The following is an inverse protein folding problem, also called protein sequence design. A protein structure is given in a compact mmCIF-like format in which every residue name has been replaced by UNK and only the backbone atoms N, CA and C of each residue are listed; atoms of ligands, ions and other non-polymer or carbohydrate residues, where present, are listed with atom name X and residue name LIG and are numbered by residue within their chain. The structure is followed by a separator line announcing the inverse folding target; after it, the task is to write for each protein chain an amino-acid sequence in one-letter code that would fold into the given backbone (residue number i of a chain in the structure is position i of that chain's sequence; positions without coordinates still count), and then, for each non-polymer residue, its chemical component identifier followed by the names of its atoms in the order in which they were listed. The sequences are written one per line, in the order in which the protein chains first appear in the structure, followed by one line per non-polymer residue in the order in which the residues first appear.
data_IF_848968713363
#
_entry.id   IF_848968713363
#
_cell.length_a   1.000
_cell.length_b   1.000
_cell.length_c   1.000
_cell.angle_alpha   90.00
_cell.angle_beta   90.00
_cell.angle_gamma   90.00
#
_symmetry.space_group_name_H-M   'P 1'
#
loop_
_entity.id
_entity.type
_entity.pdbx_description
1 polymer ?
#
# COMPACT_ATOMS: atom_id res chain seq x y z
N UNK A 1 13.26 15.45 -16.13
CA UNK A 1 11.81 14.33 -16.27
C UNK A 1 10.79 15.11 -15.85
N UNK A 2 9.60 14.26 -16.46
CA UNK A 2 8.55 14.79 -16.30
C UNK A 2 7.98 15.98 -14.86
N UNK A 3 7.46 16.43 -15.40
CA UNK A 3 7.35 17.56 -14.39
C UNK A 3 5.62 17.56 -13.55
N UNK A 4 5.70 15.84 -12.69
CA UNK A 4 4.92 15.57 -12.14
C UNK A 4 4.30 16.79 -10.82
N UNK A 5 3.30 17.18 -11.38
CA UNK A 5 2.70 18.43 -11.12
C UNK A 5 2.20 17.83 -9.01
N UNK A 6 2.27 15.97 -9.07
CA UNK A 6 1.22 15.59 -8.23
C UNK A 6 2.21 14.32 -7.43
N UNK A 7 3.41 13.98 -7.96
CA UNK A 7 4.85 13.46 -7.63
C UNK A 7 3.80 11.59 -7.96
N UNK A 8 2.91 11.39 -8.97
CA UNK A 8 2.69 9.79 -9.96
C UNK A 8 3.63 10.12 -10.98
N UNK A 9 4.91 9.56 -10.56
CA UNK A 9 5.49 8.94 -11.69
C UNK A 9 6.26 7.50 -11.35
N UNK A 10 6.68 6.79 -12.27
CA UNK A 10 7.20 5.89 -11.86
C UNK A 10 9.06 5.93 -11.60
N UNK A 11 8.99 5.80 -10.10
CA UNK A 11 10.45 6.42 -9.44
C UNK A 11 10.52 5.02 -8.63
N UNK A 12 12.13 4.44 -8.51
CA UNK A 12 12.16 3.36 -7.71
C UNK A 12 12.07 3.50 -6.43
N UNK A 13 12.34 2.64 -5.69
CA UNK A 13 12.12 2.88 -4.04
C UNK A 13 12.94 3.57 -3.24
N UNK A 14 14.21 3.46 -3.77
CA UNK A 14 15.63 4.18 -3.11
C UNK A 14 15.33 5.61 -3.06
N UNK A 15 14.92 5.90 -4.67
CA UNK A 15 14.98 7.30 -5.07
C UNK A 15 13.89 8.16 -4.59
N UNK A 16 12.58 7.45 -3.81
CA UNK A 16 11.59 7.99 -3.59
C UNK A 16 11.74 7.97 -2.45
N UNK A 17 12.46 7.03 -1.32
CA UNK A 17 12.91 7.33 0.19
C UNK A 17 13.83 8.44 0.55
N UNK A 18 14.28 8.84 -0.91
CA UNK A 18 16.34 9.72 -0.55
C UNK A 18 15.46 10.93 0.64
N UNK A 19 16.55 11.08 1.69
CA UNK A 19 16.37 12.32 2.80
C UNK A 19 16.95 13.24 2.05
N UNK A 20 17.09 14.60 1.82
CA UNK A 20 18.32 15.65 1.78
C UNK A 20 18.64 15.26 4.08
N UNK A 21 19.71 15.28 4.51
CA UNK A 21 19.77 15.99 6.07
C UNK A 21 19.83 16.86 5.89
N UNK A 22 19.23 17.95 6.76
CA UNK A 22 19.74 19.28 7.13
C UNK A 22 20.63 19.98 8.42
N UNK A 23 20.19 18.74 9.40
CA UNK A 23 20.93 19.24 10.57
C UNK A 23 20.77 16.93 10.88
N UNK A 24 21.06 17.51 12.49
CA UNK A 24 21.79 16.26 12.95
C UNK A 24 20.37 15.34 13.06
N UNK A 25 19.28 16.03 13.26
CA UNK A 25 17.97 15.02 13.88
C UNK A 25 16.62 16.10 12.25
N UNK A 26 17.27 17.13 11.54
CA UNK A 26 16.41 17.34 10.55
C UNK A 26 16.78 16.53 9.03
N UNK A 27 15.39 16.14 8.53
CA UNK A 27 15.51 15.72 7.37
C UNK A 27 14.51 16.40 6.58
N UNK A 28 14.53 16.41 5.19
CA UNK A 28 13.85 16.92 4.02
C UNK A 28 13.50 15.81 2.67
N UNK A 29 12.59 15.05 2.24
CA UNK A 29 12.18 14.67 1.80
C UNK A 29 12.57 15.36 -0.06
N UNK A 30 13.33 14.82 -0.64
CA UNK A 30 13.55 14.95 -2.19
C UNK A 30 12.93 14.89 -3.46
N UNK A 31 12.06 13.84 -2.93
CA UNK A 31 10.90 13.55 -3.65
C UNK A 31 9.29 14.03 -3.28
N UNK A 32 8.21 14.30 -4.01
CA UNK A 32 7.05 14.67 -3.89
C UNK A 32 6.18 13.20 -3.94
N UNK A 33 5.32 12.98 -3.06
CA UNK A 33 4.40 11.75 -2.16
C UNK A 33 3.71 11.35 -3.49
N UNK A 34 3.07 10.16 -4.18
CA UNK A 34 2.25 9.50 -4.56
C UNK A 34 0.95 10.52 -4.01
N UNK A 35 0.31 10.95 -5.05
CA UNK A 35 -1.27 11.27 -4.95
C UNK A 35 -2.39 10.35 -5.34
N UNK A 36 -3.28 10.08 -4.58
CA UNK A 36 -4.01 8.98 -5.43
C UNK A 36 -5.34 9.82 -6.33
N UNK A 37 -5.81 9.16 -7.30
CA UNK A 37 -6.21 9.61 -8.14
C UNK A 37 -5.55 11.51 -8.56
N UNK A 38 -4.98 11.32 -8.58
CA UNK A 38 -3.86 12.55 -9.48
C UNK A 38 -4.13 14.08 -8.33
N UNK A 39 -4.80 13.78 -7.65
CA UNK A 39 -4.62 14.77 -6.69
C UNK A 39 -3.62 15.47 -5.56
N UNK A 40 -4.18 16.25 -4.67
CA UNK A 40 -3.51 17.41 -3.74
C UNK A 40 -3.02 16.83 -2.54
N UNK A 41 -3.54 15.44 -2.35
CA UNK A 41 -3.08 15.14 -0.48
C UNK A 41 -1.98 14.03 -1.28
N UNK A 42 -1.09 13.84 0.10
CA UNK A 42 0.40 13.10 0.35
C UNK A 42 -0.39 11.70 0.61
N UNK A 43 -0.11 10.53 -0.31
CA UNK A 43 -0.20 9.31 0.28
C UNK A 43 0.35 9.15 1.92
N UNK A 44 -0.73 8.06 2.61
CA UNK A 44 -0.20 8.23 3.83
C UNK A 44 1.23 7.30 4.42
N UNK A 45 1.12 6.31 3.54
CA UNK A 45 2.13 5.18 3.65
C UNK A 45 3.93 6.13 3.37
N UNK A 46 3.67 7.04 2.44
CA UNK A 46 4.42 7.73 2.12
C UNK A 46 5.28 8.10 3.40
N UNK A 47 4.46 9.19 3.90
CA UNK A 47 4.87 9.99 5.12
C UNK A 47 5.05 9.09 6.23
N UNK A 48 4.69 8.05 6.73
CA UNK A 48 4.81 7.27 7.67
C UNK A 48 6.01 6.35 7.44
N UNK A 49 6.39 6.12 6.13
CA UNK A 49 7.71 4.76 5.27
C UNK A 49 9.34 6.12 5.55
N UNK A 50 8.93 7.12 5.52
CA UNK A 50 9.87 8.62 5.38
C UNK A 50 10.03 8.89 6.70
N UNK A 51 9.26 9.08 7.78
CA UNK A 51 9.31 9.14 9.26
C UNK A 51 10.42 8.35 9.94
N UNK A 52 9.86 6.70 9.51
CA UNK A 52 10.44 5.71 10.40
C UNK A 52 12.21 6.04 9.44
N UNK A 53 12.19 5.88 8.05
CA UNK A 53 13.39 6.35 7.39
C UNK A 53 14.53 7.12 8.14
N UNK A 54 13.84 8.28 8.33
CA UNK A 54 14.29 9.70 9.09
C UNK A 54 14.69 9.05 10.78
N UNK A 55 14.09 8.56 11.62
CA UNK A 55 13.89 8.22 12.97
C UNK A 55 15.30 7.00 12.79
N UNK A 56 15.74 6.16 11.70
CA UNK A 56 16.21 4.94 11.97
C UNK A 56 17.66 5.57 11.43
N UNK A 57 17.98 6.76 10.63
CA UNK A 57 19.04 7.75 10.50
C UNK A 57 19.76 7.71 11.77
N UNK A 58 19.10 8.17 12.87
CA UNK A 58 19.51 8.40 14.28
C UNK A 58 19.49 8.17 15.17
N UNK A 59 19.46 6.29 14.89
CA UNK A 59 19.62 5.24 16.38
C UNK A 59 20.99 4.78 15.32
N UNK A 60 21.89 3.95 16.65
CA UNK A 60 22.73 3.45 16.69
C UNK A 60 23.27 2.38 15.57
N UNK A 61 24.08 2.03 14.66
CA UNK A 61 23.98 1.05 13.70
C UNK A 61 23.62 -0.80 14.72
N UNK A 62 22.99 -1.76 13.65
CA UNK A 62 22.92 -2.35 14.40
C UNK A 62 21.33 -2.70 15.23
N UNK A 63 20.43 -1.64 15.41
CA UNK A 63 19.31 -1.52 15.70
C UNK A 63 18.52 -1.31 14.79
N UNK A 64 17.30 -2.67 14.66
CA UNK A 64 16.34 -2.34 13.37
C UNK A 64 15.05 -2.30 14.30
N UNK A 65 14.11 -2.01 13.42
CA UNK A 65 12.62 -1.52 13.99
C UNK A 65 11.93 -2.68 14.47
N UNK A 66 11.69 -3.03 15.65
CA UNK A 66 11.28 -4.39 16.44
C UNK A 66 11.84 -5.28 16.73
N UNK A 67 11.48 -5.81 18.09
CA UNK A 67 11.82 -7.89 18.22
C UNK A 67 11.13 -8.97 17.62
N UNK A 68 11.34 -10.22 17.35
CA UNK A 68 10.58 -11.03 16.59
C UNK A 68 9.63 -11.58 17.61
N UNK A 69 8.95 -12.42 16.94
CA UNK A 69 7.57 -13.11 17.49
C UNK A 69 7.28 -14.40 16.70
N UNK A 70 6.94 -15.35 17.55
CA UNK A 70 6.98 -16.60 16.78
C UNK A 70 5.43 -16.68 15.78
N UNK A 71 5.86 -17.20 14.61
CA UNK A 71 4.56 -17.36 13.85
C UNK A 71 3.80 -18.61 13.63
N UNK A 72 2.69 -18.29 13.24
CA UNK A 72 1.47 -19.21 13.10
C UNK A 72 1.59 -19.91 12.14
N UNK A 73 0.53 -21.15 11.79
CA UNK A 73 0.84 -22.06 10.81
C UNK A 73 -0.55 -21.61 10.12
N UNK A 74 0.13 -20.99 8.88
CA UNK A 74 -0.85 -20.41 7.91
C UNK A 74 -0.13 -20.43 6.52
N UNK A 75 -1.35 -21.16 5.26
CA UNK A 75 -0.65 -20.84 3.96
C UNK A 75 -1.40 -20.02 3.21
N UNK A 76 -1.32 -18.98 2.80
CA UNK A 76 -1.53 -17.81 1.89
C UNK A 76 -2.37 -18.82 0.40
N UNK A 77 -1.55 -19.52 -0.25
CA UNK A 77 -1.72 -20.19 -1.21
C UNK A 77 -2.68 -21.55 -0.98
N UNK A 78 -2.70 -22.21 0.08
CA UNK A 78 -3.59 -23.09 0.41
C UNK A 78 -4.81 -22.46 0.66
N UNK A 79 -5.28 -21.38 1.48
CA UNK A 79 -6.54 -20.48 2.18
C UNK A 79 -7.10 -20.20 0.75
N UNK A 80 -6.31 -19.31 -0.33
CA UNK A 80 -6.87 -19.06 -1.07
C UNK A 80 -6.97 -19.29 -2.51
N UNK A 81 -6.77 -20.66 -2.32
CA UNK A 81 -6.40 -21.64 -4.10
C UNK A 81 -7.55 -21.13 -4.58
N UNK A 82 -8.31 -21.01 -4.32
CA UNK A 82 -9.88 -20.97 -5.58
C UNK A 82 -9.85 -19.42 -6.22
N UNK A 83 -8.89 -18.60 -5.91
CA UNK A 83 -8.38 -17.29 -6.48
C UNK A 83 -7.12 -17.08 -7.38
N UNK A 84 -5.68 -18.07 -6.08
CA UNK A 84 -4.59 -17.70 -6.69
C UNK A 84 -4.04 -19.09 -7.20
N UNK A 85 -4.79 -20.03 -7.44
CA UNK A 85 -4.12 -21.38 -8.47
C UNK A 85 -4.05 -20.94 -9.79
N UNK A 86 -2.91 -21.21 -10.31
CA UNK A 86 -3.02 -21.04 -11.67
C UNK A 86 -2.19 -19.86 -12.16
N UNK A 87 -2.01 -18.82 -11.12
CA UNK A 87 -1.53 -17.27 -11.33
C UNK A 87 -0.35 -17.08 -10.57
N UNK A 88 0.83 -16.38 -10.99
CA UNK A 88 1.92 -15.93 -10.40
C UNK A 88 1.28 -14.85 -9.95
N UNK A 89 1.98 -14.20 -8.93
CA UNK A 89 1.86 -12.80 -8.34
C UNK A 89 1.81 -11.73 -9.49
N UNK A 90 2.75 -12.00 -10.41
CA UNK A 90 2.86 -10.94 -11.29
C UNK A 90 1.52 -10.95 -12.63
N UNK A 91 0.31 -12.23 -12.48
CA UNK A 91 -0.39 -12.16 -13.67
C UNK A 91 -1.78 -11.11 -12.54
N UNK A 92 -1.59 -11.00 -12.23
CA UNK A 92 -2.85 -10.14 -11.26
C UNK A 92 -2.61 -8.53 -11.95
N UNK A 93 -3.85 -8.09 -12.23
CA UNK A 93 -3.99 -6.60 -12.50
C UNK A 93 -3.18 -5.88 -11.59
N UNK A 94 -2.40 -4.60 -12.31
CA UNK A 94 -1.82 -3.17 -11.66
C UNK A 94 -3.53 -2.78 -9.85
N UNK A 95 -2.91 -2.65 -8.97
CA UNK A 95 -3.75 -2.15 -8.24
C UNK A 95 -4.28 -0.86 -8.38
N UNK A 96 -5.12 -0.23 -9.04
CA UNK A 96 -5.73 1.10 -9.03
C UNK A 96 -5.30 2.15 -8.30
N UNK A 97 -5.05 3.25 -8.50
CA UNK A 97 -4.24 4.40 -8.28
C UNK A 97 -5.58 4.52 -6.98
N UNK A 98 -7.31 4.50 -7.15
CA UNK A 98 -7.96 4.49 -6.34
C UNK A 98 -8.71 3.57 -6.37
N UNK A 99 -9.04 2.80 -5.36
CA UNK A 99 -9.91 1.61 -5.41
C UNK A 99 -11.48 1.68 -4.92
N UNK A 100 -12.05 2.86 -6.13
CA UNK A 100 -13.54 2.59 -5.98
C UNK A 100 -14.10 2.85 -7.67
N UNK A 101 -15.62 1.49 -7.52
CA UNK A 101 -16.12 1.90 -8.80
C UNK A 101 -16.01 3.08 -9.60
N UNK A 102 -15.90 3.97 -9.09
CA UNK A 102 -16.38 5.20 -10.11
C UNK A 102 -14.77 5.35 -10.51
N UNK A 103 -14.06 4.82 -9.56
CA UNK A 103 -12.33 5.15 -10.79
C UNK A 103 -12.36 3.56 -11.67
N UNK A 104 -12.75 2.92 -11.28
CA UNK A 104 -12.73 1.64 -12.54
C UNK A 104 -13.49 1.91 -13.65
N UNK A 105 -14.66 2.38 -13.26
CA UNK A 105 -15.37 2.47 -14.54
C UNK A 105 -14.83 4.02 -15.03
N UNK A 106 -14.18 5.00 -14.71
CA UNK A 106 -12.88 5.88 -14.94
C UNK A 106 -12.15 5.52 -16.31
N UNK A 107 -11.43 4.06 -15.67
CA UNK A 107 -10.49 3.44 -16.24
C UNK A 107 -10.65 2.95 -17.20
N UNK A 108 -11.93 2.06 -17.44
CA UNK A 108 -12.44 1.03 -17.94
C UNK A 108 -13.03 2.31 -19.54
N UNK A 109 -13.46 3.44 -19.47
CA UNK A 109 -13.47 4.23 -20.29
C UNK A 109 -12.30 4.66 -21.06
N UNK A 110 -11.39 4.28 -20.76
CA UNK A 110 -9.76 4.35 -21.18
C UNK A 110 -8.93 4.68 -20.91
N UNK A 111 -9.40 5.91 -19.86
CA UNK A 111 -8.53 6.38 -19.31
C UNK A 111 -7.01 5.81 -18.79
N UNK A 112 -5.94 7.01 -18.78
CA UNK A 112 -4.41 6.32 -18.41
C UNK A 112 -4.52 6.00 -16.77
N UNK A 113 -3.60 5.30 -16.14
CA UNK A 113 -3.15 5.41 -14.65
C UNK A 113 -2.27 6.00 -14.39
N UNK A 114 -2.68 6.53 -12.71
CA UNK A 114 -1.49 7.39 -12.19
C UNK A 114 -0.53 6.23 -11.30
N UNK A 115 0.56 6.47 -12.00
CA UNK A 115 1.62 5.36 -11.76
C UNK A 115 1.87 5.47 -10.13
N UNK A 116 2.06 3.77 -9.60
CA UNK A 116 2.27 4.03 -8.36
C UNK A 116 3.62 4.25 -8.24
N UNK A 117 4.50 5.35 -7.41
CA UNK A 117 6.04 5.04 -7.13
C UNK A 117 6.38 4.21 -6.49
N UNK A 118 7.93 3.80 -6.12
CA UNK A 118 8.55 2.98 -5.40
C UNK A 118 8.04 1.27 -5.53
N UNK A 119 6.43 0.95 -5.33
CA UNK A 119 6.74 -0.76 -5.57
C UNK A 119 5.62 -0.69 -6.71
N UNK A 120 5.60 -2.19 -6.92
CA UNK A 120 4.60 -2.91 -8.12
C UNK A 120 4.07 -3.46 -7.28
N UNK A 121 2.43 -3.07 -7.57
CA UNK A 121 1.31 -3.39 -6.27
C UNK A 121 0.39 -4.02 -7.26
N UNK A 122 -0.04 -5.43 -6.99
CA UNK A 122 -1.06 -6.00 -8.08
C UNK A 122 -2.01 -6.19 -7.16
N UNK A 123 -3.22 -6.11 -7.26
CA UNK A 123 -4.50 -6.60 -6.95
C UNK A 123 -5.28 -7.74 -7.40
N UNK A 124 -5.47 -8.84 -6.36
CA UNK A 124 -6.33 -9.84 -6.52
C UNK A 124 -7.60 -10.12 -6.91
N UNK A 125 -8.53 -10.11 -7.49
CA UNK A 125 -9.79 -10.40 -7.99
C UNK A 125 -10.35 -11.40 -6.91
N UNK A 126 -10.35 -10.53 -6.08
CA UNK A 126 -11.61 -11.45 -4.49
C UNK A 126 -13.12 -11.93 -4.82
N UNK A 127 -13.36 -11.54 -5.88
CA UNK A 127 -15.28 -11.65 -6.20
C UNK A 127 -15.46 -13.16 -5.86
N UNK A 128 -15.23 -14.02 -6.51
CA UNK A 128 -14.93 -15.60 -5.90
C UNK A 128 -15.33 -15.47 -4.89
N UNK A 129 -14.24 -15.53 -4.37
CA UNK A 129 -14.03 -15.96 -2.83
C UNK A 129 -15.16 -15.18 -1.91
N UNK A 130 -15.10 -13.91 -1.56
CA UNK A 130 -15.78 -13.16 -1.12
C UNK A 130 -18.01 -13.23 -1.13
N UNK A 131 -17.95 -13.97 -2.74
CA UNK A 131 -19.37 -14.14 -2.85
C UNK A 131 -19.96 -15.04 -1.61
N UNK A 132 -21.22 -14.61 -1.08
CA UNK A 132 -21.83 -14.98 -0.07
C UNK A 132 -20.98 -14.50 0.72
N UNK A 133 -20.20 -14.05 1.43
CA UNK A 133 -19.37 -13.38 2.84
C UNK A 133 -19.88 -12.48 3.57
N UNK A 134 -20.08 -12.09 4.53
CA UNK A 134 -20.57 -10.89 5.48
C UNK A 134 -19.53 -9.92 4.86
N UNK A 135 -19.85 -8.70 4.88
CA UNK A 135 -19.00 -7.63 4.89
C UNK A 135 -17.78 -7.79 5.85
N UNK A 136 -17.64 -7.98 7.27
CA UNK A 136 -16.24 -8.54 7.57
C UNK A 136 -15.26 -9.40 7.17
N UNK A 137 -16.47 -10.60 7.03
CA UNK A 137 -15.30 -11.95 6.49
C UNK A 137 -14.77 -11.73 5.54
N UNK A 138 -14.92 -10.66 4.51
CA UNK A 138 -14.61 -10.43 3.13
C UNK A 138 -12.89 -9.76 3.36
N UNK A 139 -12.59 -10.52 2.26
CA UNK A 139 -10.88 -10.46 2.24
C UNK A 139 -10.24 -9.66 0.96
N UNK A 140 -9.08 -8.72 1.27
CA UNK A 140 -8.67 -8.81 -0.21
C UNK A 140 -7.15 -8.96 -0.11
N UNK A 141 -6.37 -9.43 -1.33
CA UNK A 141 -4.93 -9.99 -1.59
C UNK A 141 -4.25 -8.65 -2.08
N UNK A 142 -3.24 -8.11 -1.70
CA UNK A 142 -2.41 -7.62 -3.11
C UNK A 142 -0.73 -8.51 -2.68
N UNK A 143 -0.41 -8.27 -3.61
CA UNK A 143 1.40 -8.85 -3.92
C UNK A 143 1.73 -7.65 -4.16
N UNK A 144 2.80 -7.38 -3.75
CA UNK A 144 3.50 -6.40 -3.64
C UNK A 144 5.51 -6.60 -3.73
N UNK A 145 6.23 -5.93 -4.56
CA UNK A 145 7.79 -5.90 -5.06
C UNK A 145 8.16 -4.82 -5.22
N UNK A 146 9.54 -4.25 -4.73
CA UNK A 146 10.09 -2.88 -5.23
C UNK A 146 10.35 -2.83 -6.22
N UNK A 147 10.49 -1.46 -6.87
CA UNK A 147 10.59 -0.95 -8.37
C UNK A 147 11.98 -0.42 -8.10
N UNK A 148 12.73 -0.88 -9.06
CA UNK A 148 14.42 -0.50 -8.90
C UNK A 148 15.33 -1.35 -8.18
N UNK A 149 16.41 -1.61 -8.17
CA UNK A 149 17.39 -1.88 -7.34
C UNK A 149 17.10 -1.48 -6.04
N UNK A 150 17.55 -2.59 -4.98
CA UNK A 150 17.92 -2.43 -3.43
C UNK A 150 19.28 -2.19 -3.34
N UNK A 151 19.95 -1.59 -2.15
CA UNK A 151 21.41 -1.98 -1.48
C UNK A 151 20.92 -2.92 -0.85
N UNK A 152 21.98 -3.95 -0.65
CA UNK A 152 22.06 -4.73 0.11
C UNK A 152 21.67 -4.96 1.45
N UNK A 153 21.17 -5.79 2.29
CA UNK A 153 20.12 -6.09 3.63
C UNK A 153 21.54 -5.77 4.12
N UNK A 154 22.63 -6.35 4.65
CA UNK A 154 23.26 -5.64 5.41
C UNK A 154 23.47 -4.62 5.77
N UNK A 155 23.48 -3.64 4.74
CA UNK A 155 24.45 -2.71 4.56
C UNK A 155 22.61 -1.27 4.80
N UNK A 156 21.49 -1.55 4.61
CA UNK A 156 20.78 -0.90 4.93
C UNK A 156 18.80 -1.80 5.14
N UNK A 157 19.07 -2.36 6.17
CA UNK A 157 18.09 -3.26 6.63
C UNK A 157 16.66 -2.27 6.90
N UNK A 158 16.54 -1.53 7.41
CA UNK A 158 15.99 -0.39 7.50
C UNK A 158 15.06 0.31 5.95
N UNK A 159 15.76 0.56 5.50
CA UNK A 159 15.03 0.68 4.34
C UNK A 159 14.35 -0.84 3.44
N UNK A 160 14.57 -1.59 3.53
CA UNK A 160 13.75 -2.69 2.90
C UNK A 160 12.27 -2.88 4.17
N UNK A 161 12.68 -2.43 5.20
CA UNK A 161 11.32 -2.24 6.56
C UNK A 161 10.43 -1.12 5.82
N UNK A 162 10.86 -0.17 5.53
CA UNK A 162 10.13 0.72 4.94
C UNK A 162 9.71 0.70 3.82
N UNK A 163 9.95 -0.07 2.57
CA UNK A 163 9.05 -0.95 1.97
C UNK A 163 8.08 -1.59 2.38
N UNK A 164 8.19 -2.06 3.58
CA UNK A 164 6.73 -2.92 4.06
C UNK A 164 5.82 -2.34 4.44
N UNK A 165 6.20 -0.90 4.86
CA UNK A 165 5.88 0.30 5.68
C UNK A 165 4.71 1.42 4.67
N UNK A 166 5.15 1.54 3.55
CA UNK A 166 5.09 1.81 2.19
C UNK A 166 3.67 1.24 1.99
N UNK A 167 3.90 -0.06 1.75
CA UNK A 167 3.29 -0.78 0.87
C UNK A 167 1.75 -1.34 2.22
N UNK A 168 1.83 -1.07 3.44
CA UNK A 168 0.81 -1.24 4.44
C UNK A 168 -0.35 -0.11 4.33
N UNK A 169 -0.36 0.56 3.87
CA UNK A 169 -1.22 1.89 3.69
C UNK A 169 -1.99 1.78 2.27
N UNK A 170 -1.55 0.68 1.27
CA UNK A 170 -1.89 0.54 -0.17
C UNK A 170 -3.65 0.52 0.00
N UNK A 171 -4.39 1.69 -0.79
CA UNK A 171 -5.33 1.33 -0.66
C UNK A 171 -6.19 1.38 0.15
N UNK A 172 -5.99 0.41 1.83
CA UNK A 172 -6.30 0.40 2.76
C UNK A 172 -8.02 0.69 3.50
N UNK A 173 -8.10 1.97 3.56
CA UNK A 173 -9.77 2.45 3.90
C UNK A 173 -10.86 2.15 2.56
N UNK A 174 -10.15 2.43 1.13
CA UNK A 174 -10.95 2.20 -0.08
C UNK A 174 -11.06 0.58 -0.15
N UNK A 175 -10.41 -0.42 0.53
CA UNK A 175 -10.77 -1.96 0.36
C UNK A 175 -11.98 -2.28 1.52
N UNK A 176 -12.22 -1.24 2.66
CA UNK A 176 -12.93 -1.41 3.56
C UNK A 176 -14.25 -1.19 3.00
N UNK A 177 -14.26 -0.26 2.45
CA UNK A 177 -15.72 0.59 1.65
C UNK A 177 -16.23 -0.25 0.46
N UNK A 178 -15.14 -0.98 -0.27
CA UNK A 178 -15.47 -1.85 -1.32
C UNK A 178 -16.12 -3.36 -0.23
N UNK A 179 -15.49 -3.88 0.34
CA UNK A 179 -16.12 -4.44 1.86
C UNK A 179 -17.56 -4.55 2.04
N UNK A 180 -17.97 -3.12 2.77
CA UNK A 180 -18.61 -3.00 3.09
C UNK A 180 -20.11 -2.69 1.93
N UNK A 181 -20.06 -2.47 0.39
CA UNK A 181 -20.31 -2.05 -0.42
C UNK A 181 -21.02 -0.73 -0.51
N UNK A 182 -19.88 0.34 0.21
CA UNK A 182 -20.47 1.61 -0.37
C UNK A 182 -19.07 1.99 -0.86
N UNK A 183 -18.08 1.47 -1.92
CA UNK A 183 -17.37 2.14 -2.26
C UNK A 183 -17.40 3.05 -3.20
N UNK A 184 -18.83 3.62 -4.04
CA UNK A 184 -19.06 4.86 -4.07
C UNK A 184 -20.33 5.77 -3.41
N UNK A 185 -20.07 4.86 -2.45
CA UNK A 185 -21.29 5.54 -0.96
C UNK A 185 -20.69 6.70 0.14
N UNK A 186 -19.41 6.77 -0.03
CA UNK A 186 -18.84 7.55 0.85
C UNK A 186 -18.46 9.19 0.00
N UNK A 187 -18.46 9.98 1.77
CA UNK A 187 -18.48 11.74 1.68
C UNK A 187 -17.08 12.15 1.67
N UNK A 188 -16.46 11.17 2.67
CA UNK A 188 -15.03 11.58 3.39
C UNK A 188 -14.23 10.43 3.73
N UNK A 189 -12.85 10.60 3.17
CA UNK A 189 -12.02 9.10 3.86
C UNK A 189 -10.41 9.73 4.32
N UNK A 190 -10.21 9.78 5.33
CA UNK A 190 -8.95 10.12 5.30
C UNK A 190 -8.33 9.03 6.99
N UNK A 191 -6.92 8.46 6.61
CA UNK A 191 -6.44 7.86 8.00
C UNK A 191 -6.16 8.95 9.12
N UNK A 192 -6.47 8.03 10.19
CA UNK A 192 -6.35 8.60 11.60
C UNK A 192 -5.36 8.36 12.47
N UNK A 193 -4.95 6.59 12.35
CA UNK A 193 -4.10 6.57 12.61
C UNK A 193 -3.57 5.08 12.10
N UNK A 194 -2.54 4.45 11.39
CA UNK A 194 -1.41 3.67 11.10
C UNK A 194 -0.56 2.94 11.69
N UNK A 195 -0.53 1.36 12.28
CA UNK A 195 0.49 0.85 12.72
C UNK A 195 1.07 -0.36 12.41
N UNK A 196 2.39 -0.43 12.64
CA UNK A 196 2.77 -1.89 11.75
C UNK A 196 3.87 -2.20 12.71
N UNK A 197 3.40 -3.60 13.09
CA UNK A 197 4.53 -4.95 14.02
C UNK A 197 4.73 -5.70 13.04
N UNK A 198 6.14 -5.76 12.66
CA UNK A 198 7.23 -6.67 12.32
C UNK A 198 6.86 -7.79 13.32
N UNK A 199 7.17 -9.13 12.80
CA UNK A 199 7.60 -10.42 13.63
C UNK A 199 8.59 -11.11 13.67
N UNK A 200 9.41 -11.00 12.11
CA UNK A 200 10.67 -11.67 11.90
C UNK A 200 11.72 -11.25 12.10
N UNK A 201 13.17 -11.96 12.16
CA UNK A 201 14.44 -11.00 11.89
C UNK A 201 14.30 -10.28 10.41
N UNK A 202 15.66 -9.88 9.88
CA UNK A 202 16.09 -9.05 8.64
C UNK A 202 15.52 -9.60 7.45
N UNK A 203 16.07 -10.81 7.32
CA UNK A 203 16.07 -11.89 6.55
C UNK A 203 15.11 -11.77 5.73
N UNK A 204 14.11 -12.78 5.97
CA UNK A 204 12.61 -12.36 5.86
C UNK A 204 12.52 -11.45 5.08
N UNK A 205 12.52 -10.22 5.45
CA UNK A 205 12.10 -9.02 5.10
C UNK A 205 12.67 -8.20 3.92
N UNK A 206 13.87 -9.09 3.51
CA UNK A 206 14.80 -8.65 2.29
C UNK A 206 13.74 -8.64 1.20
N UNK A 207 13.35 -7.23 0.57
CA UNK A 207 12.84 -6.83 -0.37
C UNK A 207 13.62 -7.58 -2.18
N UNK A 208 15.04 -7.62 -1.69
CA UNK A 208 15.68 -8.81 -2.53
C UNK A 208 16.22 -9.76 -2.28
N UNK A 209 16.22 -10.81 -3.34
CA UNK A 209 16.89 -12.16 -3.01
C UNK A 209 18.92 -11.96 -3.55
N UNK A 210 19.42 -12.89 -3.03
CA UNK A 210 20.81 -13.14 -3.07
C UNK A 210 21.00 -12.62 -4.31
N UNK A 211 20.47 -12.57 -5.45
CA UNK A 211 20.56 -12.12 -6.75
C UNK A 211 20.37 -11.01 -7.05
N UNK A 212 19.76 -10.24 -6.05
CA UNK A 212 19.09 -8.69 -6.20
C UNK A 212 18.04 -8.40 -6.80
N UNK A 213 17.29 -9.47 -7.23
CA UNK A 213 15.93 -9.32 -8.03
C UNK A 213 14.81 -9.32 -7.03
N UNK A 214 14.43 -8.07 -7.02
CA UNK A 214 12.92 -8.08 -6.02
C UNK A 214 11.69 -9.14 -6.11
N UNK A 215 11.65 -9.40 -4.96
CA UNK A 215 10.82 -10.39 -4.26
C UNK A 215 9.26 -10.17 -4.37
N UNK A 216 8.59 -11.22 -4.02
CA UNK A 216 6.97 -10.95 -3.90
C UNK A 216 6.36 -10.93 -2.94
N UNK A 217 5.94 -10.09 -2.04
CA UNK A 217 5.06 -9.99 -0.63
C UNK A 217 3.86 -10.21 -0.83
N UNK A 218 2.81 -10.67 0.04
CA UNK A 218 1.54 -10.73 -0.28
C UNK A 218 0.51 -9.89 1.22
N UNK A 219 0.10 -8.82 0.82
CA UNK A 219 -0.72 -8.94 2.36
C UNK A 219 -2.31 -8.73 2.05
N UNK A 220 -2.71 -9.68 3.07
CA UNK A 220 -4.42 -9.49 2.96
C UNK A 220 -4.78 -8.64 4.27
N UNK A 221 -5.60 -8.48 3.25
CA UNK A 221 -6.41 -7.00 4.50
C UNK A 221 -8.08 -6.98 4.60
N UNK A 222 -8.32 -6.68 6.10
CA UNK A 222 -10.17 -6.98 5.90
C UNK A 222 -10.57 -6.06 7.45
N UNK A 223 -11.63 -6.04 7.28
CA UNK A 223 -12.35 -4.90 8.72
C UNK A 223 -12.84 -5.67 9.50
N UNK A 224 -11.90 -5.36 10.94
CA UNK A 224 -13.34 -5.79 11.88
C UNK A 224 -14.28 -5.20 12.52
N UNK A 225 -14.50 -3.94 12.01
CA UNK A 225 -15.18 -2.92 12.62
C UNK A 225 -15.21 -1.72 11.35
N UNK A 226 -16.85 -1.34 11.04
CA UNK A 226 -17.04 -0.21 10.93
C UNK A 226 -18.41 0.44 11.53
N UNK A 227 -17.69 1.69 12.22
CA UNK A 227 -18.94 2.50 13.28
C UNK A 227 -18.76 3.91 13.37
N UNK A 228 -19.60 4.82 13.49
CA UNK A 228 -19.51 6.18 13.91
C UNK A 228 -18.57 6.86 13.29
N UNK A 229 -18.69 6.75 11.89
CA UNK A 229 -18.07 7.39 10.97
C UNK A 229 -16.58 7.16 10.53
N UNK A 230 -15.80 5.73 11.40
CA UNK A 230 -14.88 5.10 11.86
C UNK A 230 -15.07 3.88 10.73
N UNK A 231 -13.72 3.44 10.32
CA UNK A 231 -12.99 1.60 10.31
C UNK A 231 -12.06 1.24 10.72
N UNK A 232 -11.70 0.17 11.08
CA UNK A 232 -10.43 -0.71 11.28
C UNK A 232 -10.26 -1.34 9.94
N UNK A 233 -9.10 -0.78 9.47
CA UNK A 233 -8.31 -1.75 8.43
C UNK A 233 -7.23 -2.39 9.42
N UNK A 234 -7.61 -4.00 9.03
CA UNK A 234 -6.49 -4.57 9.91
C UNK A 234 -5.75 -5.41 8.65
N UNK A 235 -4.27 -5.86 8.93
CA UNK A 235 -3.78 -6.82 7.84
C UNK A 235 -2.68 -7.53 8.08
N UNK A 236 -2.64 -8.40 7.38
CA UNK A 236 -1.34 -9.34 7.78
C UNK A 236 -0.25 -9.71 6.42
N UNK A 237 1.04 -9.81 6.61
CA UNK A 237 2.14 -9.76 5.31
C UNK A 237 2.49 -10.87 5.99
N UNK A 238 2.41 -11.27 4.64
CA UNK A 238 3.19 -13.12 4.49
C UNK A 238 4.62 -12.39 3.05
N UNK A 239 5.72 -13.68 3.57
CA UNK A 239 6.66 -13.96 2.31
C UNK A 239 5.89 -15.13 1.56
N UNK A 240 6.96 -15.66 0.15
CA UNK A 240 6.69 -16.97 -0.39
C UNK A 240 7.03 -18.23 0.07
N UNK A 241 7.27 -17.62 1.10
CA UNK A 241 7.09 -19.03 2.46
C UNK A 241 6.53 -19.38 3.41
N UNK A 242 5.12 -18.61 3.10
CA UNK A 242 4.15 -18.27 4.24
C UNK A 242 4.44 -18.36 5.61
N UNK A 243 5.53 -17.29 5.71
CA UNK A 243 6.04 -16.51 7.01
C UNK A 243 5.22 -15.65 7.16
N UNK A 244 4.82 -15.25 8.62
CA UNK A 244 4.09 -14.02 9.02
C UNK A 244 4.86 -12.44 9.34
N UNK A 245 5.48 -11.93 7.82
CA UNK A 245 6.70 -11.21 8.07
C UNK A 245 5.71 -9.91 9.30
N UNK A 246 4.48 -9.32 8.93
CA UNK A 246 3.88 -8.35 9.91
C UNK A 246 2.25 -8.34 9.76
N UNK A 247 1.99 -7.53 10.70
CA UNK A 247 0.71 -7.26 11.16
C UNK A 247 0.44 -5.68 11.43
N UNK A 248 -0.50 -5.33 10.59
CA UNK A 248 -1.19 -3.76 10.37
C UNK A 248 -2.09 -3.63 11.03
N UNK A 249 -2.49 -2.47 11.48
CA UNK A 249 -4.06 -1.81 11.68
C UNK A 249 -3.74 -0.49 11.66
N UNK A 250 -5.38 -0.21 10.80
CA UNK A 250 -5.18 1.47 10.79
C UNK A 250 -6.64 1.84 11.22
N UNK A 251 -7.05 2.66 11.81
CA UNK A 251 -8.51 3.25 11.96
C UNK A 251 -8.36 4.76 11.01
N UNK A 252 -9.56 4.63 10.41
CA UNK A 252 -9.75 5.74 9.39
C UNK A 252 -11.32 6.04 9.23
N UNK A 253 -11.18 7.48 9.15
CA UNK A 253 -12.66 7.95 9.29
C UNK A 253 -13.17 7.29 7.66
N UNK A 254 -14.12 7.33 8.08
CA UNK A 254 -15.01 7.03 7.11
C UNK A 254 -16.18 6.95 6.90
N UNK A 255 -17.05 8.44 6.27
CA UNK A 255 -18.60 8.71 6.27
C UNK A 255 -19.07 8.53 4.96
N UNK A 256 -19.91 7.40 5.06
CA UNK A 256 -21.24 6.80 4.41
C UNK A 256 -22.07 7.95 4.22
N UNK A 257 -22.55 8.04 2.67
CA UNK A 257 -23.27 9.19 2.34
C UNK A 257 -23.04 9.27 0.94
N UNK A 258 -23.73 10.26 0.40
CA UNK A 258 -23.44 11.08 -0.72
C UNK A 258 -21.93 10.76 -1.43
N UNK A 259 -21.29 10.28 -2.57
CA UNK A 259 -20.25 9.98 -3.22
C UNK A 259 -19.85 11.41 -3.35
N UNK A 260 -19.42 12.09 -2.91
CA UNK A 260 -18.70 13.46 -2.48
C UNK A 260 -17.44 13.35 -3.21
N UNK A 261 -17.35 12.37 -2.60
CA UNK A 261 -15.20 12.33 -2.54
C UNK A 261 -15.36 11.71 -4.23
N UNK A 262 -15.84 10.60 -4.78
CA UNK A 262 -15.71 10.40 -6.28
C UNK A 262 -16.58 11.41 -6.92
N UNK A 263 -17.19 11.93 -7.17
CA UNK A 263 -17.52 12.89 -7.89
C UNK A 263 -16.63 14.05 -8.22
N UNK A 264 -16.09 14.89 -7.33
CA UNK A 264 -15.08 15.93 -6.76
C UNK A 264 -13.75 15.48 -8.00
N UNK A 265 -13.60 14.20 -7.00
CA UNK A 265 -12.17 13.33 -7.42
C UNK A 265 -12.49 13.22 -9.23
N UNK A 266 -13.30 12.87 -10.20
CA UNK A 266 -13.86 12.43 -11.07
C UNK A 266 -13.74 14.22 -12.10
N UNK A 267 -14.58 15.06 -11.49
CA UNK A 267 -14.16 16.40 -12.22
C UNK A 267 -12.87 16.91 -11.88
N UNK A 268 -12.07 16.45 -10.70
CA UNK A 268 -10.81 16.97 -10.95
C UNK A 268 -9.90 16.22 -12.12
N UNK A 269 -9.81 15.61 -12.56
CA UNK A 269 -9.02 14.42 -13.25
C UNK A 269 -9.66 14.89 -14.67
N UNK A 270 -10.74 15.32 -14.58
CA UNK A 270 -11.13 15.30 -16.35
C UNK A 270 -11.31 16.46 -16.51
N UNK A 271 -10.81 17.65 -15.37
CA UNK A 271 -10.54 18.97 -15.75
C UNK A 271 -8.67 18.88 -16.35
N UNK A 272 -8.27 18.09 -15.33
CA UNK A 272 -6.51 18.00 -15.83
C UNK A 272 -6.32 17.66 -17.02
N UNK A 273 -6.74 16.59 -17.32
CA UNK A 273 -6.75 15.34 -18.58
C UNK A 273 -7.29 16.80 -20.05
N UNK A 274 -8.24 17.86 -19.91
CA UNK A 274 -8.28 18.24 -20.79
C UNK A 274 -7.56 19.34 -20.93
N UNK A 275 -6.74 19.51 -20.11
CA UNK A 275 -5.65 20.60 -20.21
C UNK A 275 -4.52 19.92 -20.59
N UNK A 276 -4.42 18.79 -21.08
CA UNK A 276 -2.82 18.32 -21.50
C UNK A 276 -3.46 18.42 -23.35
N UNK A 277 -4.43 18.69 -23.94
CA UNK A 277 -4.65 18.16 -24.74
C UNK A 277 -4.59 19.80 -25.89
#
# INVERSE_FOLDING_TARGET
MADSTNGNAYLPFTELMRLDKIDEHTFRSTAMAFAPGGGNSAYGGHVYSQAVWAASQTVKDGFTVHPPRPAEAFSVNKEYSSVLSGHAPADHPEAPSVDSPWYWAYRAGGAAEEPFPGLSVRKVDMAGYNSGRAPLDRRQLHYYRVLGAMPPLALAPNLHLCAHLYASDRNSLFIIANNLDVGDGFSHMASLSHTVVFHTDNAPLAMTDDSATPVWFCQEAWSSRAAGGRAMHLSRIWDADDRHLASTWQEGLLRVGENKYGKMRLESLEKRNRGKL
#
